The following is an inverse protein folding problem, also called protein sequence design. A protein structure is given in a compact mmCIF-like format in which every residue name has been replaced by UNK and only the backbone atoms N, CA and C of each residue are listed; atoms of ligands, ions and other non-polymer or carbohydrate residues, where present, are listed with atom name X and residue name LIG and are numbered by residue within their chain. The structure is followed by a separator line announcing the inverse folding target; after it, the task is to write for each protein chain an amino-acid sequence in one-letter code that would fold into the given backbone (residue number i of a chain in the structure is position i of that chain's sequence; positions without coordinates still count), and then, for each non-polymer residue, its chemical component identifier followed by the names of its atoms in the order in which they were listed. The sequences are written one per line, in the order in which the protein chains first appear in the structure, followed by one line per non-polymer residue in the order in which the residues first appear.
data_IF_761841861409
#
_entry.id   IF_761841861409
#
_cell.length_a   1.000
_cell.length_b   1.000
_cell.length_c   1.000
_cell.angle_alpha   90.00
_cell.angle_beta   90.00
_cell.angle_gamma   90.00
#
_symmetry.space_group_name_H-M   'P 1'
#
loop_
_entity.id
_entity.type
_entity.pdbx_description
1 polymer ?
#
# COMPACT_ATOMS: atom_id res chain seq x y z
N UNK A 1 10.28 -24.43 -0.32
CA UNK A 1 9.87 -24.96 -1.48
C UNK A 1 10.26 -26.34 -0.93
N UNK A 2 8.55 -27.01 -1.22
CA UNK A 2 8.35 -27.89 -0.44
C UNK A 2 8.11 -28.84 -2.04
N UNK A 3 8.62 -30.41 -2.01
CA UNK A 3 8.79 -31.11 -3.04
C UNK A 3 7.36 -31.29 -3.88
N UNK A 4 6.69 -30.71 -3.76
CA UNK A 4 5.43 -31.23 -4.86
C UNK A 4 5.66 -30.43 -6.17
N UNK A 5 6.49 -29.21 -6.39
CA UNK A 5 6.69 -28.46 -7.56
C UNK A 5 7.59 -28.69 -8.50
N UNK A 6 8.01 -30.49 -8.49
CA UNK A 6 9.19 -30.96 -9.44
C UNK A 6 8.14 -31.49 -10.32
N UNK A 7 6.39 -31.75 -10.52
CA UNK A 7 6.00 -32.80 -11.42
C UNK A 7 4.88 -32.25 -11.95
N UNK A 8 4.48 -30.43 -12.05
CA UNK A 8 3.12 -30.02 -12.19
C UNK A 8 3.67 -29.09 -13.65
N UNK A 9 3.46 -29.72 -15.09
CA UNK A 9 3.79 -29.03 -16.18
C UNK A 9 2.80 -27.84 -16.35
N UNK A 10 3.49 -26.76 -16.32
CA UNK A 10 2.58 -25.31 -16.61
C UNK A 10 1.99 -25.16 -17.82
N UNK A 11 0.93 -24.95 -18.13
CA UNK A 11 0.00 -24.93 -19.27
C UNK A 11 -0.70 -23.69 -19.66
N UNK A 12 -0.28 -22.77 -20.83
CA UNK A 12 -0.80 -21.57 -21.21
C UNK A 12 -1.23 -22.05 -22.42
N UNK A 13 -2.70 -21.06 -22.65
CA UNK A 13 -3.39 -20.87 -23.32
C UNK A 13 -2.89 -19.36 -24.30
N UNK A 14 -2.71 -19.26 -25.87
CA UNK A 14 -2.15 -18.08 -26.30
C UNK A 14 -3.29 -17.60 -26.82
N UNK A 15 -4.02 -16.61 -26.97
CA UNK A 15 -5.18 -16.10 -27.58
C UNK A 15 -5.09 -14.92 -28.61
N UNK A 16 -4.37 -15.18 -29.74
CA UNK A 16 -3.77 -14.49 -31.10
C UNK A 16 -4.39 -14.71 -32.19
N UNK A 17 -4.94 -14.16 -32.77
CA UNK A 17 -5.15 -14.27 -34.13
C UNK A 17 -3.99 -14.12 -35.12
N UNK A 18 -3.33 -13.20 -35.07
CA UNK A 18 -2.15 -13.12 -35.85
C UNK A 18 -0.90 -13.96 -35.66
N UNK A 19 -0.68 -14.95 -36.74
CA UNK A 19 0.60 -16.24 -36.86
C UNK A 19 1.68 -15.39 -36.44
N UNK A 20 1.91 -14.87 -36.65
CA UNK A 20 3.43 -14.87 -36.45
C UNK A 20 3.46 -13.87 -35.25
N UNK A 21 2.71 -12.98 -34.61
CA UNK A 21 2.66 -12.53 -32.79
C UNK A 21 2.56 -14.38 -32.35
N UNK A 22 1.15 -15.23 -32.65
CA UNK A 22 1.30 -16.34 -31.57
C UNK A 22 2.44 -17.10 -31.69
N UNK A 23 3.24 -16.98 -32.61
CA UNK A 23 4.51 -18.14 -32.70
C UNK A 23 5.21 -17.02 -31.90
N UNK A 24 5.70 -16.13 -31.92
CA UNK A 24 6.76 -15.19 -31.08
C UNK A 24 6.24 -15.04 -29.26
N UNK A 25 5.04 -15.23 -29.56
CA UNK A 25 4.60 -15.64 -27.65
C UNK A 25 5.26 -16.72 -27.42
N UNK A 26 4.87 -17.83 -27.98
CA UNK A 26 4.85 -18.91 -27.65
C UNK A 26 6.45 -19.66 -27.83
N UNK A 27 7.39 -19.05 -28.68
CA UNK A 27 8.67 -19.34 -28.49
C UNK A 27 8.95 -18.89 -27.20
N UNK A 28 8.76 -17.15 -27.04
CA UNK A 28 9.54 -16.77 -25.83
C UNK A 28 8.60 -17.41 -24.24
N UNK A 29 7.59 -18.10 -24.46
CA UNK A 29 7.01 -18.68 -23.64
C UNK A 29 7.88 -19.88 -23.06
N UNK A 30 8.49 -20.31 -23.92
CA UNK A 30 9.04 -22.00 -23.91
C UNK A 30 10.69 -22.05 -23.16
N UNK A 31 10.86 -20.71 -23.34
CA UNK A 31 12.24 -20.14 -22.23
C UNK A 31 11.75 -20.22 -20.57
N UNK A 32 10.39 -20.64 -20.66
CA UNK A 32 10.28 -21.29 -19.37
C UNK A 32 10.50 -22.80 -18.80
N UNK A 33 10.82 -23.20 -20.03
CA UNK A 33 11.23 -24.84 -19.04
C UNK A 33 9.81 -25.82 -19.46
N UNK A 34 9.45 -26.56 -18.58
CA UNK A 34 8.24 -27.05 -18.41
C UNK A 34 6.80 -26.23 -18.74
N UNK A 35 6.29 -26.29 -19.61
CA UNK A 35 5.47 -25.20 -20.28
C UNK A 35 5.09 -26.25 -21.04
N UNK A 36 3.76 -26.35 -21.09
CA UNK A 36 2.68 -26.66 -22.65
C UNK A 36 2.14 -25.55 -23.13
N UNK A 37 2.59 -25.14 -24.20
CA UNK A 37 1.71 -24.02 -24.52
C UNK A 37 0.54 -24.23 -25.92
N UNK A 38 -0.40 -23.88 -25.74
CA UNK A 38 -1.35 -24.19 -26.77
C UNK A 38 -2.06 -22.64 -27.33
N UNK A 39 -2.99 -22.62 -28.26
CA UNK A 39 -3.40 -21.40 -28.97
C UNK A 39 -5.04 -21.33 -29.29
N UNK A 40 -5.50 -20.29 -29.39
CA UNK A 40 -6.69 -19.74 -29.78
C UNK A 40 -6.41 -18.99 -30.71
N UNK A 41 -7.57 -18.43 -31.56
CA UNK A 41 -7.23 -17.59 -32.84
C UNK A 41 -8.06 -16.16 -32.34
N UNK A 42 -9.21 -16.61 -31.88
CA UNK A 42 -10.18 -16.15 -31.69
C UNK A 42 -10.97 -16.42 -30.29
N UNK A 43 -11.80 -15.41 -29.42
CA UNK A 43 -12.09 -15.17 -28.17
C UNK A 43 -13.42 -16.66 -27.83
N UNK A 44 -13.96 -17.01 -28.73
CA UNK A 44 -15.18 -17.77 -28.75
C UNK A 44 -14.51 -19.45 -28.71
N UNK A 45 -13.15 -19.38 -29.64
CA UNK A 45 -12.04 -20.61 -29.70
C UNK A 45 -11.69 -20.98 -28.66
N UNK A 46 -11.02 -19.37 -27.64
CA UNK A 46 -10.00 -19.99 -26.41
C UNK A 46 -11.42 -19.53 -25.36
N UNK A 47 -12.58 -19.89 -25.50
CA UNK A 47 -13.74 -20.37 -24.32
C UNK A 47 -14.18 -21.78 -23.94
N UNK A 48 -14.11 -22.59 -25.56
CA UNK A 48 -14.27 -23.87 -25.48
C UNK A 48 -13.04 -24.38 -25.36
N UNK A 49 -11.93 -23.96 -25.78
CA UNK A 49 -10.02 -24.92 -25.64
C UNK A 49 -10.01 -24.61 -24.07
N UNK A 50 -10.40 -23.51 -23.04
CA UNK A 50 -10.12 -23.39 -21.89
C UNK A 50 -10.93 -24.66 -21.07
N UNK A 51 -11.73 -25.33 -21.52
CA UNK A 51 -12.62 -26.19 -21.27
C UNK A 51 -11.87 -27.73 -21.15
N UNK A 52 -11.02 -27.92 -22.39
CA UNK A 52 -10.65 -28.69 -22.82
C UNK A 52 -9.05 -29.05 -22.56
N UNK A 53 -7.91 -27.92 -22.57
CA UNK A 53 -6.82 -28.14 -22.26
C UNK A 53 -6.91 -27.90 -20.72
N UNK A 54 -7.64 -27.61 -19.81
CA UNK A 54 -7.50 -27.27 -18.42
C UNK A 54 -6.15 -25.80 -18.13
N UNK A 55 -5.74 -25.00 -18.79
CA UNK A 55 -4.73 -24.03 -18.65
C UNK A 55 -4.64 -23.60 -17.71
N UNK A 56 -3.39 -22.94 -17.26
CA UNK A 56 -2.87 -22.58 -15.98
C UNK A 56 -3.56 -21.07 -15.94
N UNK A 57 -2.70 -20.70 -17.18
CA UNK A 57 -2.84 -19.08 -17.41
C UNK A 57 -3.20 -19.08 -18.84
N UNK A 58 -3.84 -17.91 -19.14
CA UNK A 58 -4.21 -17.32 -20.75
C UNK A 58 -2.84 -16.17 -20.79
N UNK A 59 -2.98 -15.67 -22.02
CA UNK A 59 -1.82 -14.66 -22.65
C UNK A 59 -3.10 -14.47 -23.84
N UNK A 60 -3.77 -13.69 -23.45
CA UNK A 60 -4.55 -12.79 -24.81
C UNK A 60 -4.45 -11.15 -25.25
N UNK A 61 -4.44 -11.29 -26.49
CA UNK A 61 -4.18 -10.16 -27.25
C UNK A 61 -5.19 -9.51 -26.98
N UNK A 62 -4.95 -7.63 -26.54
CA UNK A 62 -6.19 -6.51 -26.21
C UNK A 62 -6.58 -6.42 -27.75
N UNK A 63 -6.35 -6.53 -29.67
CA UNK A 63 -7.05 -6.24 -30.73
C UNK A 63 -6.56 -7.34 -31.53
N UNK A 64 -7.68 -8.83 -30.51
CA UNK A 64 -8.28 -9.82 -31.34
C UNK A 64 -9.22 -9.79 -31.14
N UNK A 65 -9.18 -9.93 -32.90
CA UNK A 65 -10.72 -10.57 -33.97
C UNK A 65 -11.27 -8.68 -33.91
N UNK A 66 -10.41 -7.64 -33.77
CA UNK A 66 -10.33 -6.26 -33.82
C UNK A 66 -10.88 -5.91 -32.80
N UNK A 67 -10.64 -6.38 -31.94
CA UNK A 67 -10.47 -5.47 -30.44
C UNK A 67 -11.48 -5.63 -29.44
N UNK A 68 -11.70 -7.03 -29.63
CA UNK A 68 -12.62 -7.75 -28.62
C UNK A 68 -12.12 -8.65 -27.66
N UNK A 69 -10.48 -8.62 -27.30
CA UNK A 69 -9.49 -8.87 -26.28
C UNK A 69 -10.21 -8.67 -25.19
N UNK A 70 -10.85 -7.67 -24.25
CA UNK A 70 -11.79 -7.40 -23.43
C UNK A 70 -13.02 -8.09 -23.26
N UNK A 71 -13.36 -7.72 -24.31
CA UNK A 71 -14.89 -8.69 -24.74
C UNK A 71 -14.29 -10.74 -23.98
N UNK A 72 -13.88 -11.30 -24.55
CA UNK A 72 -13.56 -12.23 -24.00
C UNK A 72 -13.22 -12.70 -22.62
N UNK A 73 -12.51 -11.45 -21.84
CA UNK A 73 -12.15 -11.73 -20.83
C UNK A 73 -13.60 -11.36 -20.00
N UNK A 74 -14.12 -10.49 -20.27
CA UNK A 74 -15.41 -10.49 -19.71
C UNK A 74 -16.17 -11.22 -19.09
N UNK A 75 -16.14 -12.19 -20.40
CA UNK A 75 -17.18 -13.71 -20.74
C UNK A 75 -16.44 -14.40 -20.16
N UNK A 76 -14.61 -14.77 -19.92
CA UNK A 76 -14.44 -15.55 -19.20
C UNK A 76 -14.56 -15.09 -17.51
N UNK A 77 -14.53 -14.01 -17.42
CA UNK A 77 -14.77 -13.13 -15.98
C UNK A 77 -16.58 -14.23 -15.01
N UNK A 78 -17.62 -14.23 -16.19
CA UNK A 78 -18.65 -14.41 -16.31
C UNK A 78 -19.08 -15.84 -16.45
N UNK A 79 -17.98 -16.71 -16.48
CA UNK A 79 -17.88 -17.83 -16.26
C UNK A 79 -18.55 -19.09 -17.60
N UNK A 80 -18.49 -18.13 -18.72
CA UNK A 80 -18.96 -18.82 -20.18
C UNK A 80 -17.60 -20.26 -20.58
N UNK A 81 -16.54 -19.79 -19.64
CA UNK A 81 -15.71 -21.49 -20.14
C UNK A 81 -16.10 -22.49 -18.66
N UNK A 82 -16.86 -22.43 -17.89
CA UNK A 82 -17.01 -22.58 -16.47
C UNK A 82 -16.75 -21.88 -15.43
N UNK A 83 -16.83 -22.13 -14.29
CA UNK A 83 -17.17 -21.29 -12.90
C UNK A 83 -15.29 -21.17 -12.03
N UNK A 84 -15.01 -22.68 -12.45
CA UNK A 84 -14.03 -22.62 -12.41
C UNK A 84 -13.02 -21.78 -12.52
N UNK A 85 -13.23 -21.47 -13.89
CA UNK A 85 -12.42 -20.39 -14.42
C UNK A 85 -12.13 -19.49 -14.97
N UNK A 86 -13.40 -18.41 -13.59
CA UNK A 86 -13.46 -17.17 -13.63
C UNK A 86 -12.65 -16.50 -12.86
N UNK A 87 -11.63 -17.53 -12.51
CA UNK A 87 -10.36 -16.82 -11.72
C UNK A 87 -9.02 -17.09 -12.09
N UNK A 88 -9.29 -18.14 -13.56
CA UNK A 88 -7.96 -18.18 -14.48
C UNK A 88 -7.18 -16.74 -14.58
N UNK A 89 -5.74 -17.31 -14.24
CA UNK A 89 -4.88 -16.19 -14.40
C UNK A 89 -4.92 -15.27 -16.23
N UNK A 90 -4.95 -14.19 -16.16
CA UNK A 90 -4.94 -13.74 -17.72
C UNK A 90 -4.28 -12.44 -17.63
N UNK A 91 -2.65 -12.68 -18.79
CA UNK A 91 -2.12 -11.43 -18.86
C UNK A 91 -2.80 -10.84 -20.48
N UNK A 92 -2.50 -9.64 -20.46
CA UNK A 92 -3.12 -9.16 -21.71
C UNK A 92 -1.77 -8.71 -22.70
N UNK A 93 -1.39 -8.61 -23.74
CA UNK A 93 -0.75 -7.69 -24.33
C UNK A 93 -1.47 -7.26 -25.46
N UNK A 94 -0.41 -5.76 -25.37
CA UNK A 94 -1.15 -4.20 -26.19
C UNK A 94 -0.23 -3.78 -26.70
N UNK A 95 -0.48 -3.05 -27.97
CA UNK A 95 0.26 -2.88 -29.01
C UNK A 95 0.59 -1.01 -28.75
N UNK A 96 -0.64 -0.50 -27.55
CA UNK A 96 -0.61 1.08 -27.49
C UNK A 96 -1.02 1.02 -25.66
N UNK A 97 -0.20 1.82 -25.45
CA UNK A 97 -0.15 1.84 -23.95
C UNK A 97 -0.51 3.37 -23.14
N UNK A 98 -1.61 3.69 -23.93
CA UNK A 98 -2.59 4.63 -23.35
C UNK A 98 -2.82 4.20 -21.82
N UNK A 99 -2.73 5.19 -21.17
CA UNK A 99 -4.11 5.15 -19.66
C UNK A 99 -5.37 4.77 -20.12
N UNK A 100 -5.94 5.08 -21.02
CA UNK A 100 -7.51 4.03 -21.17
C UNK A 100 -7.27 2.75 -21.39
N UNK A 101 -6.45 2.34 -22.09
CA UNK A 101 -6.17 0.87 -22.73
C UNK A 101 -5.71 0.35 -21.19
N UNK A 102 -5.11 0.74 -20.70
CA UNK A 102 -4.44 0.05 -19.20
C UNK A 102 -5.42 -0.21 -18.23
N UNK A 103 -6.20 1.02 -18.23
CA UNK A 103 -7.76 1.04 -17.22
C UNK A 103 -8.35 0.41 -17.82
N UNK A 104 -8.97 -0.23 -19.34
CA UNK A 104 -9.61 -0.93 -19.72
C UNK A 104 -9.49 -2.14 -19.74
N UNK A 105 -8.34 -3.07 -19.43
CA UNK A 105 -8.11 -3.91 -19.47
C UNK A 105 -7.89 -4.26 -17.56
N UNK A 106 -7.61 -3.51 -16.75
CA UNK A 106 -7.72 -3.44 -15.51
C UNK A 106 -9.66 -3.58 -15.45
N UNK A 107 -10.25 -2.80 -15.78
CA UNK A 107 -11.91 -3.18 -15.13
C UNK A 107 -12.38 -4.29 -16.10
N UNK A 108 -11.68 -4.74 -17.31
CA UNK A 108 -12.06 -6.19 -17.48
C UNK A 108 -11.92 -7.43 -17.03
N UNK A 109 -10.99 -6.80 -15.70
CA UNK A 109 -10.31 -8.35 -14.84
C UNK A 109 -9.35 -8.97 -15.41
N UNK A 110 -8.62 -8.39 -15.98
CA UNK A 110 -7.07 -8.91 -16.86
C UNK A 110 -6.12 -8.88 -14.99
N UNK A 111 -5.21 -9.91 -14.95
CA UNK A 111 -4.16 -10.15 -14.45
C UNK A 111 -3.07 -8.92 -14.56
N UNK A 112 -2.17 -9.11 -15.31
CA UNK A 112 -1.20 -8.33 -15.72
C UNK A 112 -1.18 -8.22 -17.30
N UNK A 113 -1.03 -6.66 -17.37
CA UNK A 113 -0.69 -6.70 -19.11
C UNK A 113 1.21 -6.49 -19.59
N UNK A 114 1.01 -6.17 -20.57
CA UNK A 114 2.95 -5.91 -21.25
C UNK A 114 2.36 -5.49 -22.27
N UNK A 115 3.40 -4.33 -22.74
CA UNK A 115 3.38 -3.72 -23.83
C UNK A 115 4.27 -3.91 -24.75
N UNK A 116 3.57 -4.45 -26.34
CA UNK A 116 4.08 -5.12 -27.60
C UNK A 116 4.86 -3.48 -27.90
N UNK A 117 6.43 -3.37 -28.78
CA UNK A 117 7.18 -4.59 -28.79
C UNK A 117 7.72 -5.16 -27.04
N UNK A 118 7.90 -6.39 -27.06
CA UNK A 118 8.05 -6.96 -25.44
C UNK A 118 9.10 -7.17 -25.25
N UNK A 119 10.54 -7.17 -24.45
CA UNK A 119 11.38 -8.42 -24.24
C UNK A 119 11.08 -9.83 -24.01
N UNK A 120 11.53 -10.89 -24.57
CA UNK A 120 11.08 -12.19 -23.71
C UNK A 120 11.74 -11.94 -21.90
N UNK A 121 12.54 -11.47 -22.02
CA UNK A 121 12.26 -10.96 -19.83
C UNK A 121 11.34 -10.24 -19.52
N UNK A 122 10.83 -9.38 -20.58
CA UNK A 122 9.47 -8.84 -19.80
C UNK A 122 7.92 -9.51 -19.85
N UNK A 123 7.98 -10.24 -20.49
CA UNK A 123 6.96 -11.14 -20.56
C UNK A 123 6.86 -11.94 -19.63
N UNK A 124 8.49 -12.96 -19.57
CA UNK A 124 8.21 -14.09 -18.37
C UNK A 124 8.21 -13.57 -17.24
N UNK A 125 8.59 -11.99 -16.71
CA UNK A 125 8.69 -11.31 -15.88
C UNK A 125 6.76 -11.56 -15.05
N UNK A 126 6.13 -11.11 -16.00
CA UNK A 126 4.93 -10.81 -16.20
C UNK A 126 4.27 -12.37 -15.65
N UNK A 127 4.93 -13.49 -16.34
CA UNK A 127 4.43 -14.56 -16.10
C UNK A 127 4.66 -15.03 -14.40
N UNK A 128 5.82 -15.43 -14.36
CA UNK A 128 6.41 -14.97 -12.93
C UNK A 128 5.62 -14.26 -11.74
N UNK A 129 5.37 -13.22 -12.30
CA UNK A 129 4.16 -12.46 -10.99
C UNK A 129 3.41 -12.87 -10.92
N UNK A 130 2.49 -12.94 -11.97
CA UNK A 130 1.27 -13.89 -11.88
C UNK A 130 0.83 -15.28 -10.99
N UNK A 131 2.03 -15.86 -11.07
CA UNK A 131 2.44 -17.32 -10.56
C UNK A 131 2.65 -16.93 -9.22
N UNK A 132 3.57 -16.23 -8.67
CA UNK A 132 4.08 -16.14 -7.32
C UNK A 132 3.06 -15.52 -6.69
N UNK A 133 2.30 -14.30 -7.15
CA UNK A 133 1.54 -13.76 -6.22
C UNK A 133 -0.08 -13.18 -7.05
N UNK A 134 -0.64 -14.00 -6.69
CA UNK A 134 -1.95 -14.03 -6.91
C UNK A 134 -2.76 -13.51 -5.93
N UNK A 135 -3.57 -12.32 -6.72
CA UNK A 135 -4.32 -11.12 -6.15
C UNK A 135 -5.80 -11.84 -5.67
N UNK A 136 -6.12 -10.98 -4.69
CA UNK A 136 -7.57 -11.01 -3.80
C UNK A 136 -8.48 -11.20 -5.26
N UNK A 137 -9.22 -12.32 -5.43
CA UNK A 137 -10.27 -11.92 -6.37
C UNK A 137 -11.74 -11.31 -5.54
N UNK A 138 -11.94 -10.56 -6.60
CA UNK A 138 -12.99 -9.84 -6.11
C UNK A 138 -14.39 -10.04 -7.07
N UNK A 139 -15.44 -10.24 -6.49
CA UNK A 139 -16.83 -10.62 -6.98
C UNK A 139 -17.57 -9.48 -6.71
N UNK A 140 -18.36 -8.87 -7.21
CA UNK A 140 -19.33 -7.85 -7.19
C UNK A 140 -20.07 -7.59 -8.25
N UNK A 141 -21.23 -6.62 -7.96
CA UNK A 141 -22.00 -6.23 -8.71
C UNK A 141 -21.70 -5.59 -10.39
N UNK A 142 -20.76 -5.19 -9.91
CA UNK A 142 -19.87 -4.19 -11.08
C UNK A 142 -18.49 -4.49 -11.68
N UNK A 143 -17.83 -5.37 -11.27
CA UNK A 143 -16.70 -5.79 -11.26
C UNK A 143 -16.71 -7.70 -10.76
N UNK A 144 -16.11 -8.19 -11.99
CA UNK A 144 -15.48 -9.39 -11.55
C UNK A 144 -14.07 -9.83 -11.61
N UNK A 145 -13.05 -9.69 -10.89
CA UNK A 145 -11.57 -10.34 -11.54
C UNK A 145 -10.73 -9.64 -10.19
N UNK A 146 -9.56 -10.07 -10.50
CA UNK A 146 -8.33 -9.85 -9.37
C UNK A 146 -7.89 -7.99 -8.95
N UNK A 147 -7.95 -8.24 -7.41
CA UNK A 147 -7.77 -6.70 -7.25
C UNK A 147 -7.37 -5.47 -7.84
N UNK A 148 -8.03 -5.01 -8.46
CA UNK A 148 -7.38 -3.70 -8.86
C UNK A 148 -6.86 -2.68 -7.61
N UNK A 149 -6.09 -3.13 -6.54
CA UNK A 149 -5.35 -2.41 -5.78
C UNK A 149 -3.97 -3.27 -5.93
N UNK A 150 -2.96 -2.89 -6.37
CA UNK A 150 -1.34 -3.67 -7.13
C UNK A 150 -1.07 -3.21 -5.69
N UNK A 151 -0.51 -2.38 -5.52
CA UNK A 151 0.09 -1.67 -4.20
C UNK A 151 -0.69 -1.14 -2.87
N UNK A 152 -0.52 -2.15 -1.89
CA UNK A 152 -1.32 -1.21 -0.41
C UNK A 152 -0.63 -0.07 -0.98
N UNK A 153 -0.87 1.54 -1.22
CA UNK A 153 -0.30 2.77 -0.54
C UNK A 153 -0.23 2.44 0.45
N UNK A 154 0.89 2.25 1.30
CA UNK A 154 0.76 2.46 2.59
C UNK A 154 1.31 3.67 3.29
N UNK A 155 -0.35 4.57 2.67
CA UNK A 155 -0.48 6.26 3.20
C UNK A 155 -1.36 6.24 3.09
N UNK A 156 -2.54 5.89 3.30
CA UNK A 156 -3.66 5.97 3.81
C UNK A 156 -4.36 5.57 4.99
N UNK A 157 -4.55 6.68 6.55
CA UNK A 157 -4.42 6.18 7.47
C UNK A 157 -5.85 6.58 7.72
N UNK A 158 -6.64 6.95 6.69
CA UNK A 158 -7.90 7.18 7.14
C UNK A 158 -9.15 6.14 6.81
N UNK A 159 -10.15 6.13 7.20
CA UNK A 159 -11.16 4.69 7.67
C UNK A 159 -11.70 4.51 6.13
N UNK A 160 -12.34 5.15 5.29
CA UNK A 160 -12.37 4.55 4.00
C UNK A 160 -12.18 5.50 2.47
N UNK A 161 -12.07 4.88 1.65
CA UNK A 161 -11.64 5.15 0.48
C UNK A 161 -12.50 4.70 -1.03
N UNK A 162 -13.98 5.29 -1.05
CA UNK A 162 -14.60 5.24 -2.15
C UNK A 162 -15.12 6.77 -2.22
N UNK A 163 -15.24 7.42 -3.60
CA UNK A 163 -15.80 8.73 -4.07
C UNK A 163 -17.06 9.17 -3.77
N UNK A 164 -17.53 8.27 -2.70
CA UNK A 164 -19.10 8.64 -2.39
C UNK A 164 -19.28 8.19 -0.88
N UNK A 165 -17.99 7.90 -0.32
CA UNK A 165 -18.34 7.92 1.44
C UNK A 165 -18.69 9.24 2.03
N UNK A 166 -19.73 9.05 2.47
CA UNK A 166 -19.99 10.47 3.36
C UNK A 166 -18.81 11.39 4.16
N UNK A 167 -18.92 12.49 4.40
CA UNK A 167 -18.18 13.13 4.86
C UNK A 167 -17.27 12.96 6.35
N UNK A 168 -16.67 11.48 6.55
CA UNK A 168 -16.06 11.21 7.37
C UNK A 168 -14.84 11.67 7.88
N UNK A 169 -14.05 12.40 6.87
CA UNK A 169 -13.23 13.17 6.68
C UNK A 169 -12.73 13.46 7.67
N UNK A 170 -13.89 14.12 8.79
CA UNK A 170 -13.14 15.05 10.07
C UNK A 170 -13.16 14.46 11.55
N UNK A 171 -13.81 12.87 11.39
CA UNK A 171 -13.31 12.42 12.68
C UNK A 171 -12.17 11.14 12.40
N UNK A 172 -11.61 11.30 13.42
CA UNK A 172 -10.51 9.86 13.67
C UNK A 172 -11.34 9.04 14.00
N UNK A 173 -11.39 7.34 14.31
CA UNK A 173 -12.42 6.20 15.22
C UNK A 173 -12.68 6.86 16.20
N UNK A 174 -13.76 6.34 16.40
CA UNK A 174 -13.42 6.43 18.66
C UNK A 174 -12.68 6.43 19.51
N UNK A 175 -12.21 4.52 19.05
CA UNK A 175 -10.73 4.43 19.45
C UNK A 175 -9.52 5.46 19.65
N UNK A 176 -9.65 5.85 18.62
CA UNK A 176 -8.25 6.77 18.37
C UNK A 176 -8.78 8.05 18.88
N UNK A 177 -9.81 8.47 18.71
CA UNK A 177 -10.41 9.72 19.40
C UNK A 177 -9.96 9.73 20.78
N UNK A 178 -10.46 8.78 22.05
CA UNK A 178 -10.07 8.45 23.11
C UNK A 178 -8.55 8.36 22.82
N UNK A 179 -7.15 7.85 22.77
CA UNK A 179 -5.97 7.64 23.17
C UNK A 179 -5.93 9.08 22.44
N UNK A 180 -6.06 9.57 21.25
CA UNK A 180 -5.69 11.13 21.48
C UNK A 180 -5.57 11.92 22.49
N UNK A 181 -7.48 11.99 23.28
CA UNK A 181 -7.80 12.33 24.35
C UNK A 181 -6.52 12.20 25.46
N UNK A 182 -6.40 11.22 25.58
CA UNK A 182 -5.22 10.57 26.71
C UNK A 182 -3.89 10.88 26.56
N UNK A 183 -3.36 10.81 25.10
CA UNK A 183 -2.15 11.62 25.00
C UNK A 183 -1.97 13.42 25.60
N UNK A 184 -3.39 14.04 25.05
CA UNK A 184 -3.10 15.40 25.25
C UNK A 184 -3.72 15.36 26.93
N UNK A 185 -4.15 14.50 27.53
CA UNK A 185 -3.81 15.03 29.36
C UNK A 185 -2.95 14.38 30.03
N UNK A 186 -2.07 13.27 29.03
CA UNK A 186 -0.84 13.20 29.67
C UNK A 186 0.45 14.36 29.35
N UNK A 187 0.56 15.45 28.19
CA UNK A 187 0.57 16.30 27.70
C UNK A 187 1.08 17.32 28.63
N UNK A 188 -0.50 17.67 29.21
CA UNK A 188 -0.82 19.16 30.13
C UNK A 188 -0.52 18.76 31.39
N UNK A 189 -0.43 17.15 31.82
CA UNK A 189 -0.20 17.00 33.02
C UNK A 189 1.51 16.92 33.56
N UNK A 190 2.02 16.55 32.36
CA UNK A 190 3.65 16.91 32.53
C UNK A 190 4.30 18.47 32.56
N UNK A 191 3.44 18.93 31.57
CA UNK A 191 3.19 20.72 31.28
C UNK A 191 3.09 21.40 32.62
N UNK A 192 1.84 20.50 33.49
CA UNK A 192 2.07 21.45 35.14
C UNK A 192 2.89 21.08 36.01
N UNK A 193 3.55 19.80 35.54
CA UNK A 193 4.84 19.38 36.66
C UNK A 193 5.59 20.19 36.17
N UNK A 194 5.97 21.15 35.10
CA UNK A 194 7.58 21.35 34.84
C UNK A 194 7.46 22.43 35.75
N UNK A 195 6.83 22.99 36.43
CA UNK A 195 6.63 24.12 37.68
C UNK A 195 7.44 24.03 38.78
N UNK A 196 7.58 22.35 39.17
CA UNK A 196 8.16 21.69 40.19
C UNK A 196 9.04 20.97 40.08
N UNK A 197 9.60 20.89 38.83
CA UNK A 197 11.21 20.48 38.39
C UNK A 197 12.24 20.25 39.08
N UNK A 198 12.13 20.17 40.49
CA UNK A 198 13.50 20.88 41.46
C UNK A 198 14.16 19.74 42.05
N UNK A 199 13.81 18.30 41.97
CA UNK A 199 14.41 17.14 42.18
C UNK A 199 14.73 16.28 41.06
N UNK A 200 15.66 14.92 41.40
CA UNK A 200 16.02 14.27 40.76
C UNK A 200 15.04 13.44 40.58
N UNK A 201 14.22 13.23 41.17
CA UNK A 201 13.01 12.35 41.07
C UNK A 201 12.18 12.50 40.49
N UNK A 202 11.64 14.09 40.52
CA UNK A 202 10.70 15.08 39.16
C UNK A 202 11.41 14.76 37.95
N UNK A 203 12.75 14.74 37.72
CA UNK A 203 13.33 14.55 36.59
C UNK A 203 13.20 12.88 36.00
N UNK A 204 13.24 12.33 36.98
CA UNK A 204 13.00 10.76 36.67
C UNK A 204 11.48 10.28 36.14
N UNK A 205 10.95 10.97 36.69
CA UNK A 205 9.10 11.05 36.34
C UNK A 205 9.07 11.34 35.61
N UNK A 206 9.23 12.39 34.88
CA UNK A 206 9.20 13.32 33.73
C UNK A 206 9.76 12.35 32.20
N UNK A 207 10.76 11.77 32.46
CA UNK A 207 11.65 10.47 31.15
C UNK A 207 10.88 9.46 31.34
N UNK A 208 9.97 9.20 32.47
CA UNK A 208 8.67 7.68 32.57
C UNK A 208 7.80 8.27 31.54
N UNK A 209 7.20 9.49 32.11
CA UNK A 209 5.85 10.00 31.51
C UNK A 209 6.57 10.25 30.23
N UNK A 210 7.29 10.55 29.52
CA UNK A 210 7.82 11.34 28.33
C UNK A 210 7.97 9.51 27.50
N UNK A 211 8.02 8.38 27.97
CA UNK A 211 8.81 7.31 27.51
C UNK A 211 6.82 6.38 26.93
N UNK A 212 6.14 7.01 28.41
CA UNK A 212 4.42 5.94 28.09
C UNK A 212 3.99 6.83 27.27
N UNK A 213 4.39 8.43 26.84
CA UNK A 213 3.56 9.00 25.70
C UNK A 213 4.13 8.40 24.65
N UNK A 214 5.47 8.11 24.72
CA UNK A 214 5.92 7.74 23.05
C UNK A 214 5.52 6.45 22.77
N UNK A 215 5.18 5.45 23.96
CA UNK A 215 4.48 4.23 23.47
C UNK A 215 3.23 4.36 22.92
N UNK A 216 2.45 5.37 24.05
CA UNK A 216 0.49 5.24 22.92
C UNK A 216 0.51 5.85 22.03
N UNK A 217 1.68 6.96 21.58
CA UNK A 217 1.73 7.30 20.20
C UNK A 217 1.90 6.60 19.26
N UNK A 218 3.13 5.71 19.22
CA UNK A 218 3.14 4.42 18.27
C UNK A 218 2.09 3.27 18.51
N UNK A 219 1.51 2.63 19.88
CA UNK A 219 0.36 1.88 19.16
C UNK A 219 -0.69 2.63 19.13
N UNK A 220 -1.44 4.13 18.66
CA UNK A 220 -2.06 4.98 17.92
C UNK A 220 -1.33 4.71 16.37
N UNK A 221 0.03 4.15 15.92
CA UNK A 221 0.48 4.13 14.45
C UNK A 221 0.42 6.15 14.15
N UNK A 222 0.87 6.82 14.87
CA UNK A 222 0.61 8.39 14.22
C UNK A 222 2.12 9.11 13.96
N UNK A 223 2.43 8.92 12.97
CA UNK A 223 4.09 9.47 12.81
C UNK A 223 4.00 10.69 12.95
N UNK A 224 3.98 11.62 13.29
CA UNK A 224 4.00 12.82 13.83
C UNK A 224 3.50 13.02 15.15
N UNK A 225 2.87 12.55 15.69
CA UNK A 225 2.59 12.32 17.48
C UNK A 225 3.89 11.68 17.82
N UNK A 226 4.04 10.70 17.26
CA UNK A 226 5.58 9.80 17.62
C UNK A 226 7.02 10.38 17.10
N UNK A 227 7.14 10.83 16.20
CA UNK A 227 7.42 11.93 16.36
C UNK A 227 8.41 12.94 17.14
N UNK A 228 6.57 13.81 17.56
CA UNK A 228 7.07 14.80 18.36
C UNK A 228 7.56 14.32 20.32
N UNK A 229 7.02 13.31 20.41
CA UNK A 229 7.09 12.21 21.75
C UNK A 229 8.21 11.59 21.36
N UNK A 230 8.83 11.24 20.47
CA UNK A 230 10.14 10.43 20.41
C UNK A 230 11.57 11.77 20.52
N UNK A 231 11.09 12.52 20.21
CA UNK A 231 11.70 13.42 20.29
C UNK A 231 11.92 14.25 21.80
N UNK A 232 11.15 14.27 22.39
CA UNK A 232 10.42 14.89 23.41
C UNK A 232 11.27 13.81 24.62
N UNK A 233 10.80 12.52 24.12
CA UNK A 233 11.73 11.51 25.30
C UNK A 233 13.81 11.43 25.00
N UNK A 234 13.75 11.57 23.97
CA UNK A 234 15.28 11.89 23.85
C UNK A 234 15.89 12.68 24.06
N UNK A 235 15.19 14.18 24.07
CA UNK A 235 15.62 15.29 24.86
C UNK A 235 15.98 15.06 26.25
N UNK A 236 14.45 14.90 27.14
CA UNK A 236 14.35 14.46 28.60
C UNK A 236 15.66 12.96 28.89
N UNK A 237 15.52 12.43 28.18
CA UNK A 237 16.80 11.00 28.64
C UNK A 237 18.09 11.65 28.51
N UNK A 238 18.94 12.64 27.16
CA UNK A 238 20.25 12.91 26.88
C UNK A 238 20.44 14.06 27.63
N UNK A 239 19.15 14.52 28.08
CA UNK A 239 20.10 15.87 28.66
C UNK A 239 19.34 15.87 30.38
N UNK A 240 18.59 15.36 30.58
CA UNK A 240 18.57 15.05 32.27
C UNK A 240 19.46 14.37 32.84
N UNK A 241 20.62 13.36 31.95
CA UNK A 241 21.57 12.08 32.83
C UNK A 241 22.94 13.61 33.26
N UNK A 242 22.68 14.71 32.39
CA UNK A 242 24.09 15.46 33.11
C UNK A 242 23.98 16.77 32.58
N UNK A 243 23.00 17.29 32.43
CA UNK A 243 22.72 18.99 32.67
C UNK A 243 21.78 19.80 33.40
N UNK A 244 21.19 21.08 33.40
CA UNK A 244 19.90 21.09 33.52
C UNK A 244 19.15 21.17 32.97
N UNK A 245 18.04 20.80 32.77
CA UNK A 245 16.84 20.55 31.87
C UNK A 245 16.31 21.98 31.57
N UNK A 246 16.39 22.17 30.16
CA UNK A 246 15.32 23.48 29.61
C UNK A 246 13.90 23.59 29.54
N UNK A 247 13.08 23.60 30.46
CA UNK A 247 12.11 23.75 30.77
C UNK A 247 11.28 24.45 29.37
N UNK A 248 11.66 25.24 28.81
CA UNK A 248 11.11 25.80 28.02
C UNK A 248 11.39 24.85 26.36
N UNK A 249 12.32 24.25 26.22
CA UNK A 249 12.15 23.03 25.27
C UNK A 249 11.10 21.74 25.70
N UNK A 250 11.12 21.67 27.00
CA UNK A 250 10.49 20.52 27.06
C UNK A 250 8.96 21.12 27.13
N UNK A 251 8.24 22.49 27.14
CA UNK A 251 7.10 23.08 27.37
C UNK A 251 6.64 23.44 25.60
N UNK A 252 7.50 23.53 24.71
CA UNK A 252 7.23 23.45 23.44
C UNK A 252 7.31 22.33 22.86
N UNK A 253 7.61 21.26 23.35
CA UNK A 253 7.44 19.86 22.61
C UNK A 253 5.67 19.35 23.53
N UNK A 254 5.49 19.74 24.86
CA UNK A 254 4.43 18.88 24.99
C UNK A 254 3.10 20.06 24.41
N UNK A 255 3.27 21.60 24.30
CA UNK A 255 2.40 21.67 23.68
C UNK A 255 1.98 21.58 21.88
N UNK A 256 3.42 21.12 21.25
CA UNK A 256 3.29 20.54 19.65
C UNK A 256 2.40 19.42 19.79
N UNK A 257 2.83 18.41 21.03
CA UNK A 257 2.21 17.22 21.16
C UNK A 257 0.78 17.39 21.71
N UNK A 258 0.02 18.30 22.50
CA UNK A 258 -1.40 18.36 22.83
C UNK A 258 -2.24 19.28 21.23
N UNK A 259 -1.47 20.29 20.33
CA UNK A 259 -1.98 20.55 19.29
C UNK A 259 -2.08 19.17 18.13
N UNK A 260 -1.03 18.51 18.17
CA UNK A 260 -1.26 17.15 17.35
C UNK A 260 -2.07 16.09 17.85
N UNK A 261 -2.56 16.20 19.13
CA UNK A 261 -3.80 15.50 19.58
C UNK A 261 -4.98 15.89 19.84
N UNK A 262 -5.02 17.05 19.63
CA UNK A 262 -6.49 18.23 19.31
C UNK A 262 -7.03 18.37 17.71
N UNK A 263 -5.43 17.57 17.23
CA UNK A 263 -5.85 18.12 15.12
C UNK A 263 -6.31 16.45 14.62
N UNK A 264 -7.52 16.85 14.25
CA UNK A 264 -7.98 15.14 13.29
C UNK A 264 -6.93 14.73 12.47
N UNK A 265 -6.24 13.25 12.43
CA UNK A 265 -5.93 13.05 11.12
C UNK A 265 -5.82 13.18 9.72
N UNK A 266 -6.87 13.76 9.25
CA UNK A 266 -7.55 13.94 8.19
C UNK A 266 -6.85 15.52 8.01
N UNK A 267 -6.76 16.62 8.95
CA UNK A 267 -5.93 17.93 9.03
C UNK A 267 -4.41 17.80 8.89
N UNK A 268 -4.02 16.74 8.17
CA UNK A 268 -2.37 16.69 8.05
C UNK A 268 -1.57 17.53 7.62
N UNK A 269 -1.68 18.85 6.82
CA UNK A 269 -1.03 19.64 6.17
C UNK A 269 -1.07 20.59 7.74
N UNK A 270 -1.68 20.95 8.89
CA UNK A 270 -1.75 22.03 9.66
C UNK A 270 -0.82 20.90 10.79
N UNK A 271 -1.18 19.66 10.95
CA UNK A 271 -0.22 18.54 12.03
C UNK A 271 0.86 18.74 10.86
N UNK A 272 1.34 18.74 9.96
CA UNK A 272 2.67 18.62 9.92
C UNK A 272 3.21 20.39 10.04
N UNK A 273 2.82 21.06 9.60
CA UNK A 273 3.08 22.35 9.83
C UNK A 273 3.32 22.97 11.81
N UNK A 274 2.50 22.25 12.44
CA UNK A 274 3.32 21.86 14.00
C UNK A 274 4.16 21.73 13.73
N UNK A 275 4.46 20.36 13.33
CA UNK A 275 5.84 19.69 13.93
C UNK A 275 7.41 19.98 12.79
N UNK A 276 6.67 20.90 12.29
CA UNK A 276 8.02 22.09 11.45
C UNK A 276 8.18 23.00 12.57
N UNK A 277 7.27 23.66 12.85
CA UNK A 277 6.97 24.49 13.97
C UNK A 277 7.99 23.97 15.19
N UNK A 278 7.91 23.19 15.50
CA UNK A 278 8.64 22.61 16.63
C UNK A 278 10.20 22.35 16.44
N UNK A 279 10.25 21.94 15.47
CA UNK A 279 11.48 21.18 14.89
C UNK A 279 12.70 22.91 15.03
N UNK A 280 12.21 23.69 13.91
CA UNK A 280 12.85 25.26 14.41
C UNK A 280 13.05 25.91 15.42
N UNK A 281 11.87 26.05 16.24
CA UNK A 281 12.05 26.18 17.55
C UNK A 281 12.68 25.21 18.45
N UNK A 282 13.01 24.22 18.46
CA UNK A 282 13.85 23.23 19.20
C UNK A 282 15.29 23.64 19.10
N UNK A 283 15.60 23.78 17.30
CA UNK A 283 16.82 23.91 17.72
C UNK A 283 17.22 25.47 17.67
N UNK A 284 16.01 26.47 17.43
CA UNK A 284 16.82 27.70 18.03
C UNK A 284 17.23 28.15 19.66
N UNK A 285 16.28 27.53 20.09
CA UNK A 285 16.49 27.30 21.65
C UNK A 285 17.63 26.50 22.44
N UNK A 286 18.10 25.45 21.58
CA UNK A 286 18.90 24.37 21.60
C UNK A 286 20.37 25.09 21.59
N UNK A 287 20.10 26.28 20.64
CA UNK A 287 21.21 27.30 19.82
C UNK A 287 22.03 27.82 21.16
N UNK A 288 20.55 28.67 21.88
CA UNK A 288 20.97 29.85 22.47
C UNK A 288 21.40 29.04 23.76
N UNK A 289 20.84 28.28 24.33
CA UNK A 289 21.23 27.36 25.17
C UNK A 289 22.61 27.57 25.26
N UNK A 290 22.94 27.01 24.78
CA UNK A 290 24.64 26.52 24.16
C UNK A 290 25.56 27.74 23.57
N UNK A 291 25.34 28.81 23.55
CA UNK A 291 25.85 30.14 23.36
C UNK A 291 26.15 30.85 24.81
N UNK A 292 24.77 30.65 25.50
CA UNK A 292 24.74 31.25 27.58
C UNK A 292 25.59 30.10 28.33
N UNK A 293 26.31 29.11 28.04
CA UNK A 293 27.07 27.90 28.58
C UNK A 293 28.08 28.22 28.70
#
# INVERSE_FOLDING_TARGET
MTGDDAEHIFKILVVEDRVFQRRLITETLRALGRVIVDHADCGDHALQAIGHLLPDMVITDWDLDGGQGLAFVKRLRAGEAGEMFRRLPVIMAAGRGKVSVIEGARNAGVDEFVLRPFSTEALLRRVREVQARRRDFIESMRYVGPCRRRRRQGGYEGPRRRLFDTRDKEADAPDLQIRKGLASTYAERMTAALASLDSPESVRNLCLMSGQLATLAQDMKDHLLMSATSSLFNYVKGVGAEAALNTEVVRAHLEAITQLASLPNSQAELRRTVTQQLSVMVTKKLRQAGEAA
#
